data_IF_917354574150
#
_entry.id   IF_917354574150
#
_cell.length_a   1.000
_cell.length_b   1.000
_cell.length_c   1.000
_cell.angle_alpha   90.00
_cell.angle_beta   90.00
_cell.angle_gamma   90.00
#
_symmetry.space_group_name_H-M   'P 1'
#
loop_
_entity.id
_entity.type
_entity.pdbx_description
1 polymer ?
#
# COMPACT_ATOMS: atom_id res chain seq x y z
N UNK A 1 16.46 -16.20 -11.79
CA UNK A 1 16.03 -15.62 -12.12
C UNK A 1 14.54 -16.49 -12.13
N UNK A 2 13.16 -16.50 -11.25
CA UNK A 2 12.16 -17.14 -11.06
C UNK A 2 11.04 -17.17 -12.24
N UNK A 3 10.64 -18.50 -12.38
CA UNK A 3 9.57 -18.87 -13.40
C UNK A 3 8.39 -17.24 -13.33
N UNK A 4 8.33 -16.94 -11.58
CA UNK A 4 7.35 -16.02 -11.53
C UNK A 4 7.69 -14.84 -12.25
N UNK A 5 9.25 -14.40 -11.85
CA UNK A 5 9.21 -13.31 -12.67
C UNK A 5 9.75 -13.09 -14.27
N UNK A 6 9.89 -14.19 -14.66
CA UNK A 6 9.91 -14.60 -16.00
C UNK A 6 8.97 -14.61 -17.12
N UNK A 7 7.23 -14.70 -15.97
CA UNK A 7 6.11 -14.60 -16.59
C UNK A 7 5.35 -13.38 -16.19
N UNK A 8 5.77 -12.53 -15.52
CA UNK A 8 5.62 -11.19 -14.39
C UNK A 8 5.81 -9.91 -15.10
N UNK A 9 6.92 -10.37 -14.97
CA UNK A 9 8.38 -9.01 -15.13
C UNK A 9 8.59 -8.78 -13.38
N UNK A 10 8.26 -9.27 -12.55
CA UNK A 10 8.16 -8.77 -11.01
C UNK A 10 8.71 -10.24 -10.63
N UNK A 11 9.63 -9.50 -9.68
CA UNK A 11 9.68 -10.30 -8.18
C UNK A 11 8.44 -10.89 -7.49
N UNK A 12 8.27 -12.01 -6.84
CA UNK A 12 7.09 -12.43 -5.90
C UNK A 12 6.71 -11.00 -4.93
N UNK A 13 8.02 -10.85 -4.77
CA UNK A 13 7.70 -9.90 -3.23
C UNK A 13 6.95 -8.29 -3.79
N UNK A 14 7.24 -7.92 -5.34
CA UNK A 14 7.04 -6.62 -5.53
C UNK A 14 5.48 -6.85 -6.06
N UNK A 15 5.40 -8.51 -6.31
CA UNK A 15 3.86 -8.47 -6.37
C UNK A 15 2.74 -8.56 -5.19
N UNK A 16 3.19 -9.19 -3.83
CA UNK A 16 3.17 -9.02 -2.53
C UNK A 16 2.57 -7.78 -2.30
N UNK A 17 3.89 -6.85 -2.62
CA UNK A 17 3.73 -5.96 -2.24
C UNK A 17 2.57 -4.52 -2.48
N UNK A 18 2.21 -4.72 -4.06
CA UNK A 18 1.23 -4.35 -4.46
C UNK A 18 -0.17 -5.05 -4.38
N UNK A 19 -0.31 -6.04 -4.11
CA UNK A 19 -1.64 -6.68 -3.51
C UNK A 19 -1.58 -6.01 -2.20
N UNK A 20 -0.55 -6.15 -0.98
CA UNK A 20 -0.84 -5.41 0.19
C UNK A 20 -0.89 -3.49 0.42
N UNK A 21 -0.59 -3.35 -1.11
CA UNK A 21 -0.43 -1.70 -1.36
C UNK A 21 -2.10 -1.35 -1.44
N UNK A 22 -2.70 -2.38 -2.53
CA UNK A 22 -4.19 -2.13 -3.39
C UNK A 22 -5.43 -2.14 -1.68
N UNK A 23 -4.89 -3.51 -1.23
CA UNK A 23 -5.90 -3.77 -0.01
C UNK A 23 -5.77 -2.87 1.12
N UNK A 24 -4.80 -1.92 1.15
CA UNK A 24 -4.27 -0.38 2.06
C UNK A 24 -4.91 0.73 1.79
N UNK A 25 -5.34 0.89 0.53
CA UNK A 25 -5.85 1.92 -0.46
C UNK A 25 -7.44 1.71 -0.02
N UNK A 26 -7.42 0.37 -0.26
CA UNK A 26 -9.29 0.31 0.17
C UNK A 26 -9.83 0.48 1.68
N UNK A 27 -8.98 -0.28 2.20
CA UNK A 27 -8.80 0.26 3.79
C UNK A 27 -8.86 2.07 3.85
N UNK A 28 -8.13 3.03 3.92
CA UNK A 28 -7.93 3.89 3.70
C UNK A 28 -9.23 4.76 3.41
N UNK A 29 -9.67 4.27 2.40
CA UNK A 29 -11.11 4.91 1.98
C UNK A 29 -12.36 5.08 3.04
N UNK A 30 -12.42 4.27 3.92
CA UNK A 30 -12.83 4.61 5.00
C UNK A 30 -12.72 6.17 5.96
N UNK A 31 -13.96 6.39 6.43
CA UNK A 31 -14.02 7.82 7.15
C UNK A 31 -12.78 7.80 8.20
N UNK A 32 -12.51 6.81 9.12
CA UNK A 32 -11.99 6.85 10.47
C UNK A 32 -10.68 6.15 10.21
N UNK A 33 -10.06 5.55 9.29
CA UNK A 33 -9.25 4.73 9.16
C UNK A 33 -7.56 4.89 9.99
N UNK A 34 -7.45 4.16 10.53
CA UNK A 34 -6.14 4.69 11.43
C UNK A 34 -4.72 3.92 10.47
N UNK A 35 -4.06 5.18 10.47
CA UNK A 35 -2.94 4.57 9.74
C UNK A 35 -2.56 3.41 9.79
N UNK A 36 -1.58 3.69 11.37
CA UNK A 36 -1.01 1.99 11.90
C UNK A 36 -1.57 1.36 11.53
N UNK A 37 -2.81 1.28 11.83
CA UNK A 37 -3.68 -0.25 11.64
C UNK A 37 -3.99 -0.63 10.48
N UNK A 38 -4.02 0.19 9.27
CA UNK A 38 -4.29 -0.38 7.69
C UNK A 38 -3.00 -0.85 7.53
N UNK A 39 -1.45 -0.38 8.20
CA UNK A 39 -0.51 -0.85 7.77
C UNK A 39 -0.19 -2.96 8.60
N UNK A 40 -0.96 -2.84 9.39
CA UNK A 40 -0.90 -3.46 10.16
C UNK A 40 -1.58 -4.76 9.45
N UNK A 41 -2.84 -4.24 9.75
CA UNK A 41 -4.15 -5.17 8.46
C UNK A 41 -3.89 -5.18 7.23
N UNK A 42 -3.04 -4.46 6.69
CA UNK A 42 -2.59 -5.11 5.19
C UNK A 42 -1.09 -5.69 5.26
N UNK A 43 -0.71 -6.31 5.99
CA UNK A 43 0.77 -7.31 6.43
C UNK A 43 2.08 -6.90 6.32
N UNK A 44 1.96 -5.57 6.47
CA UNK A 44 2.94 -4.54 6.57
C UNK A 44 3.62 -5.00 8.21
N UNK A 45 4.94 -5.60 8.28
CA UNK A 45 5.57 -5.56 9.77
C UNK A 45 6.23 -4.47 10.88
N UNK A 46 5.90 -2.78 9.62
CA UNK A 46 6.32 -1.87 10.35
C UNK A 46 5.36 -0.65 9.58
N UNK A 47 5.08 0.69 10.24
CA UNK A 47 4.68 1.45 9.76
C UNK A 47 5.82 2.33 8.52
N UNK A 48 6.96 2.21 9.28
CA UNK A 48 7.94 2.52 7.96
C UNK A 48 8.10 1.36 7.10
N UNK A 49 8.62 0.55 7.05
CA UNK A 49 8.30 0.21 5.93
C UNK A 49 6.89 -0.05 5.05
N UNK A 50 5.55 0.07 5.69
CA UNK A 50 4.26 0.44 5.44
C UNK A 50 4.08 1.77 3.93
N UNK A 51 5.05 2.91 4.91
CA UNK A 51 4.97 3.77 4.30
C UNK A 51 6.23 4.30 3.02
N UNK A 52 7.17 3.73 3.23
CA UNK A 52 8.15 3.48 2.30
C UNK A 52 7.81 2.98 1.26
N UNK A 53 7.25 1.52 1.03
CA UNK A 53 6.48 0.94 0.18
C UNK A 53 5.16 1.78 -0.43
N UNK A 54 4.15 2.14 0.09
CA UNK A 54 3.44 3.25 -0.11
C UNK A 54 3.82 4.42 -0.83
N UNK A 55 4.58 5.17 -0.66
CA UNK A 55 5.35 6.32 -1.33
C UNK A 55 5.40 5.58 -2.48
N UNK A 56 6.90 4.52 -2.49
CA UNK A 56 7.63 4.14 -3.91
C UNK A 56 6.21 3.99 -5.04
N UNK A 57 5.03 2.92 -4.48
CA UNK A 57 3.82 2.31 -5.64
C UNK A 57 2.79 3.33 -5.49
N UNK A 58 2.64 4.24 -4.97
CA UNK A 58 1.19 4.84 -4.96
C UNK A 58 2.17 6.49 -5.54
N UNK A 59 3.32 6.77 -4.90
CA UNK A 59 3.69 8.25 -5.57
C UNK A 59 3.51 9.69 -4.51
N UNK A 60 2.82 8.94 -3.50
CA UNK A 60 3.02 9.98 -2.36
C UNK A 60 2.45 8.86 -0.72
N UNK A 61 1.92 10.06 0.18
CA UNK A 61 2.44 9.24 1.32
C UNK A 61 0.49 8.94 1.55
N UNK A 62 0.36 7.89 2.76
CA UNK A 62 -0.87 7.31 2.92
C UNK A 62 -2.42 8.68 3.46
N UNK A 63 -1.35 9.65 4.41
CA UNK A 63 -1.93 10.44 5.06
C UNK A 63 -2.45 11.74 3.81
N UNK A 64 -1.68 11.51 2.56
CA UNK A 64 -1.72 12.46 1.27
C UNK A 64 -3.06 11.96 0.66
N UNK A 65 -2.73 10.67 0.56
CA UNK A 65 -3.74 9.86 -0.47
C UNK A 65 -5.38 10.01 0.39
N UNK A 66 -5.36 10.14 1.82
CA UNK A 66 -6.42 10.43 2.62
C UNK A 66 -6.84 11.31 2.32
N UNK A 67 -6.32 12.47 2.51
CA UNK A 67 -6.40 13.40 2.68
C UNK A 67 -7.34 14.48 0.98
N UNK A 68 -6.50 13.77 -0.38
CA UNK A 68 -7.28 13.66 -1.68
C UNK A 68 -8.47 13.58 -1.35
N UNK A 69 -8.73 12.06 -0.53
CA UNK A 69 -10.47 11.44 -1.39
C UNK A 69 -11.13 12.30 -0.04
N UNK A 70 -11.14 13.35 0.76
CA UNK A 70 -11.96 14.02 1.22
C UNK A 70 -12.09 15.42 1.06
N UNK A 71 -10.73 16.16 0.07
CA UNK A 71 -11.39 16.91 -0.48
C UNK A 71 -11.87 16.66 -2.20
N UNK A 72 -12.01 15.46 -2.86
CA UNK A 72 -12.63 14.88 -3.74
C UNK A 72 -14.43 15.02 -3.77
N UNK A 73 -15.11 15.44 -2.31
CA UNK A 73 -16.42 15.17 -2.02
C UNK A 73 -17.06 17.01 -2.55
#
# INVERSE_FOLDING_TARGET
MSLFKKSTGMTLNEYVNLLRLSYAQALLMHQDANVLRVAMDSGFGSLSAFNKSFRKLAGMTPSDFRKGLAGAR
#
